data_IF_123687659359
#
_entry.id   IF_123687659359
#
_cell.length_a   1.000
_cell.length_b   1.000
_cell.length_c   1.000
_cell.angle_alpha   90.00
_cell.angle_beta   90.00
_cell.angle_gamma   90.00
#
_symmetry.space_group_name_H-M   'P 1'
#
loop_
_entity.id
_entity.type
_entity.pdbx_description
1 polymer ?
#
# COMPACT_ATOMS: atom_id res chain seq x y z
N UNK A 1 -1.44 -7.64 3.39
CA UNK A 1 -0.37 -6.57 3.83
C UNK A 1 -1.20 -5.32 3.81
N UNK A 2 -1.56 -4.40 3.13
CA UNK A 2 -2.30 -3.43 3.43
C UNK A 2 -3.62 -3.31 3.66
N UNK A 3 -4.43 -4.58 3.62
CA UNK A 3 -5.82 -5.14 4.38
C UNK A 3 -5.86 -4.99 5.61
N UNK A 4 -4.73 -5.60 6.19
CA UNK A 4 -4.22 -5.67 7.35
C UNK A 4 -3.70 -4.67 8.27
N UNK A 5 -2.87 -3.93 7.41
CA UNK A 5 -2.53 -2.59 8.20
C UNK A 5 -3.29 -1.71 8.08
N UNK A 6 -4.62 -1.85 7.31
CA UNK A 6 -5.79 -0.58 7.28
C UNK A 6 -6.91 -1.34 8.50
N UNK A 7 -7.11 -2.49 8.06
CA UNK A 7 -7.85 -2.73 9.48
C UNK A 7 -7.15 -2.17 11.15
N UNK A 8 -5.89 -2.73 11.05
CA UNK A 8 -5.26 -2.27 12.09
C UNK A 8 -5.02 -0.73 12.53
N UNK A 9 -4.72 0.07 11.60
CA UNK A 9 -5.08 1.93 11.78
C UNK A 9 -6.38 1.90 11.92
N UNK A 10 -7.56 1.54 11.53
CA UNK A 10 -8.98 1.96 11.74
C UNK A 10 -9.39 1.16 13.45
N UNK A 11 -8.65 0.43 13.98
CA UNK A 11 -9.21 -0.17 15.40
C UNK A 11 -8.50 0.36 16.19
N UNK A 12 -7.16 1.16 16.41
CA UNK A 12 -6.21 2.03 17.51
C UNK A 12 -6.86 2.52 18.01
N UNK A 13 -8.07 3.45 17.35
CA UNK A 13 -8.11 4.79 18.13
C UNK A 13 -9.74 4.04 18.80
N UNK A 14 -9.83 2.79 19.01
CA UNK A 14 -11.21 1.99 19.37
C UNK A 14 -10.34 1.55 20.93
N UNK A 15 -9.02 1.57 20.96
CA UNK A 15 -8.43 0.81 21.80
C UNK A 15 -8.35 2.20 23.27
N UNK A 16 -9.20 3.16 23.28
CA UNK A 16 -9.54 3.84 24.24
C UNK A 16 -10.48 3.57 25.49
N UNK A 17 -11.09 2.63 24.84
CA UNK A 17 -12.20 1.95 25.46
C UNK A 17 -11.42 0.87 26.55
N UNK A 18 -10.37 0.64 26.36
CA UNK A 18 -9.94 -0.15 27.66
C UNK A 18 -9.15 0.01 28.89
N UNK A 19 -9.58 0.07 30.07
CA UNK A 19 -8.50 0.90 31.15
C UNK A 19 -7.49 -0.14 31.88
N UNK A 20 -6.67 0.69 32.32
CA UNK A 20 -5.57 0.00 33.21
C UNK A 20 -4.55 -0.99 32.44
N UNK A 21 -4.17 -1.95 33.11
CA UNK A 21 -3.10 -2.92 32.35
C UNK A 21 -3.29 -3.15 31.21
N UNK A 22 -4.52 -3.75 30.85
CA UNK A 22 -4.99 -4.30 29.86
C UNK A 22 -4.80 -3.14 28.07
N UNK A 23 -5.06 -1.95 28.50
CA UNK A 23 -4.34 -1.44 27.56
C UNK A 23 -3.37 -1.14 27.12
N UNK A 24 -2.22 -1.40 28.23
CA UNK A 24 -0.89 -1.28 28.07
C UNK A 24 -0.15 -2.85 27.06
N UNK A 25 -0.94 -3.92 27.25
CA UNK A 25 -0.77 -5.04 26.22
C UNK A 25 -1.18 -5.05 25.42
N UNK A 26 -2.50 -4.75 25.03
CA UNK A 26 -2.63 -4.49 24.07
C UNK A 26 -2.22 -3.23 22.61
N UNK A 27 -1.82 -2.35 23.76
CA UNK A 27 -1.02 -1.31 22.57
C UNK A 27 0.31 -1.57 22.44
N UNK A 28 0.84 -2.88 23.12
CA UNK A 28 2.20 -3.51 22.52
C UNK A 28 2.10 -4.25 21.35
N UNK A 29 0.95 -5.15 21.51
CA UNK A 29 0.79 -6.18 20.65
C UNK A 29 0.34 -5.22 19.27
N UNK A 30 -0.21 -4.13 19.76
CA UNK A 30 -0.71 -3.47 18.18
C UNK A 30 0.17 -2.99 17.18
N UNK A 31 1.58 -2.20 17.87
CA UNK A 31 2.28 -1.45 17.90
C UNK A 31 3.55 -2.91 17.09
N UNK A 32 3.41 -4.03 17.70
CA UNK A 32 4.26 -5.01 16.97
C UNK A 32 3.59 -5.53 15.54
N UNK A 33 2.39 -5.70 15.65
CA UNK A 33 1.69 -5.77 14.21
C UNK A 33 1.21 -5.17 13.34
N UNK A 34 1.56 -3.47 13.93
CA UNK A 34 2.02 -2.60 12.80
C UNK A 34 3.85 -2.62 12.20
N UNK A 35 4.74 -2.51 13.04
CA UNK A 35 6.06 -2.61 12.69
C UNK A 35 6.09 -3.56 11.40
N UNK A 36 5.13 -5.32 11.57
CA UNK A 36 5.18 -6.16 11.14
C UNK A 36 4.89 -6.55 9.34
N UNK A 37 3.55 -5.48 9.73
CA UNK A 37 3.45 -5.22 8.65
C UNK A 37 3.88 -4.20 7.48
N UNK A 38 4.08 -3.02 8.53
CA UNK A 38 5.59 -2.12 7.32
C UNK A 38 6.70 -3.27 7.17
N UNK A 39 7.18 -3.83 7.74
CA UNK A 39 8.75 -4.47 7.41
C UNK A 39 8.25 -5.65 6.49
N UNK A 40 7.11 -6.30 6.62
CA UNK A 40 6.26 -6.74 5.06
C UNK A 40 6.16 -6.16 4.10
N UNK A 41 5.74 -4.85 4.04
CA UNK A 41 5.36 -4.26 2.54
C UNK A 41 7.26 -3.94 2.19
N UNK A 42 8.00 -3.19 2.76
CA UNK A 42 9.41 -3.22 2.44
C UNK A 42 10.30 -4.46 1.66
N UNK A 43 9.74 -5.64 2.25
CA UNK A 43 10.29 -6.77 1.85
C UNK A 43 9.70 -6.70 0.57
N UNK A 44 8.89 -6.82 0.16
CA UNK A 44 7.97 -7.08 -0.56
C UNK A 44 8.09 -6.37 -2.31
N UNK A 45 8.30 -5.04 -1.60
CA UNK A 45 8.57 -4.14 -2.81
C UNK A 45 9.63 -3.89 -3.92
N UNK A 46 10.62 -4.54 -3.36
CA UNK A 46 11.76 -4.92 -4.55
C UNK A 46 11.23 -6.11 -5.36
N UNK A 47 10.72 -7.07 -4.95
CA UNK A 47 10.48 -8.56 -5.82
C UNK A 47 9.35 -7.48 -6.32
N UNK A 48 8.05 -6.71 -6.60
CA UNK A 48 7.07 -6.09 -7.27
C UNK A 48 7.99 -5.06 -8.19
N UNK A 49 8.65 -4.26 -7.57
CA UNK A 49 9.29 -3.53 -9.05
C UNK A 49 9.90 -3.94 -9.84
N UNK A 50 10.68 -5.24 -9.94
CA UNK A 50 11.33 -5.92 -10.51
C UNK A 50 10.36 -6.99 -11.54
N UNK A 51 9.12 -7.36 -10.94
CA UNK A 51 8.08 -8.23 -11.64
C UNK A 51 7.06 -7.15 -12.72
N UNK A 52 6.78 -5.67 -12.41
CA UNK A 52 6.25 -4.98 -13.01
C UNK A 52 6.70 -4.07 -14.06
N UNK A 53 8.36 -3.79 -13.84
CA UNK A 53 9.03 -2.48 -14.34
C UNK A 53 10.30 -3.97 -15.09
N UNK A 54 10.14 -5.20 -14.98
CA UNK A 54 11.36 -5.72 -15.09
C UNK A 54 12.64 -5.56 -15.16
N UNK A 55 13.15 -6.53 -15.64
CA UNK A 55 14.88 -6.34 -14.53
C UNK A 55 15.69 -5.17 -14.96
N UNK A 56 15.47 -4.99 -16.24
CA UNK A 56 16.35 -3.82 -17.13
C UNK A 56 16.13 -2.42 -16.02
N UNK A 57 17.20 -1.85 -15.39
CA UNK A 57 17.52 -0.72 -14.08
C UNK A 57 16.70 -0.65 -13.35
N UNK A 58 16.60 -1.98 -12.99
CA UNK A 58 15.68 -2.31 -11.77
C UNK A 58 16.30 -1.57 -10.12
N UNK A 59 17.22 -1.06 -10.32
CA UNK A 59 17.74 -0.05 -8.74
C UNK A 59 17.15 1.44 -9.29
N UNK A 60 17.45 1.87 -10.42
CA UNK A 60 16.55 3.08 -10.66
C UNK A 60 15.07 3.17 -10.25
N UNK A 61 14.58 2.33 -11.35
CA UNK A 61 13.29 1.95 -10.96
C UNK A 61 12.88 1.85 -9.08
N UNK A 62 13.23 0.92 -8.64
CA UNK A 62 13.00 0.52 -7.39
C UNK A 62 13.29 2.05 -6.35
N UNK A 63 14.71 2.77 -6.98
CA UNK A 63 14.75 3.93 -6.48
C UNK A 63 13.73 4.76 -6.16
N UNK A 64 13.20 5.01 -7.53
CA UNK A 64 11.90 5.72 -7.75
C UNK A 64 11.17 5.90 -6.80
N UNK A 65 10.13 4.56 -6.86
CA UNK A 65 9.43 3.74 -5.63
C UNK A 65 9.47 4.13 -4.36
N UNK A 66 10.92 4.04 -3.94
CA UNK A 66 11.34 4.24 -2.57
C UNK A 66 11.19 5.95 -2.27
N UNK A 67 11.48 6.92 -3.36
CA UNK A 67 11.36 7.66 -3.09
C UNK A 67 9.95 8.72 -2.95
N UNK A 68 8.96 7.96 -3.42
CA UNK A 68 7.64 8.13 -3.43
C UNK A 68 7.57 8.16 -2.14
N UNK A 69 7.70 6.58 -1.23
CA UNK A 69 7.22 6.51 -0.15
C UNK A 69 7.88 7.68 1.32
N UNK A 70 9.41 8.40 0.58
CA UNK A 70 10.00 8.80 1.72
C UNK A 70 9.23 10.63 1.16
N UNK A 71 8.49 11.22 0.39
CA UNK A 71 7.87 12.06 0.03
C UNK A 71 6.57 11.88 0.72
N UNK A 72 5.52 10.76 0.70
CA UNK A 72 4.54 10.53 1.21
C UNK A 72 5.11 10.62 2.52
N UNK A 73 6.19 10.42 3.46
CA UNK A 73 6.22 10.30 4.60
C UNK A 73 6.41 11.99 5.33
N UNK A 74 7.32 12.35 4.33
CA UNK A 74 7.62 13.97 4.68
C UNK A 74 6.29 14.49 4.98
N UNK A 75 5.27 14.46 3.92
CA UNK A 75 3.80 15.41 3.42
C UNK A 75 3.23 14.83 5.18
N UNK A 76 2.85 13.54 5.45
CA UNK A 76 2.20 12.93 6.39
C UNK A 76 2.98 13.66 8.11
N UNK A 77 3.91 13.90 7.95
CA UNK A 77 4.73 14.85 9.20
C UNK A 77 4.58 16.54 8.90
N UNK A 78 4.52 17.01 8.02
CA UNK A 78 3.95 18.61 8.09
C UNK A 78 2.52 18.59 8.30
N UNK A 79 1.57 17.48 7.53
CA UNK A 79 0.05 17.27 7.99
C UNK A 79 -0.02 17.53 9.67
N UNK A 80 0.89 16.80 10.41
CA UNK A 80 0.87 16.36 11.76
C UNK A 80 1.23 17.73 12.51
N UNK A 81 2.03 18.58 11.79
CA UNK A 81 2.43 19.84 12.31
C UNK A 81 1.37 20.71 12.38
N UNK A 82 0.82 20.86 11.37
CA UNK A 82 -0.65 21.99 11.10
C UNK A 82 -1.94 21.35 12.04
N UNK A 83 -1.88 20.13 12.12
CA UNK A 83 -3.34 19.54 13.20
C UNK A 83 -2.93 19.39 14.29
N UNK A 84 -3.07 20.48 14.93
CA UNK A 84 -2.83 20.45 16.52
C UNK A 84 -4.12 20.55 17.46
N UNK A 85 -4.90 20.26 16.91
CA UNK A 85 -6.38 20.11 17.91
C UNK A 85 -6.34 18.58 18.26
N UNK A 86 -7.39 18.75 19.49
CA UNK A 86 -7.67 17.35 20.30
C UNK A 86 -8.13 16.09 19.95
N UNK A 87 -8.29 16.26 18.41
CA UNK A 87 -8.69 14.99 17.61
C UNK A 87 -7.30 14.71 16.19
N UNK A 88 -6.18 15.45 16.53
CA UNK A 88 -5.52 15.04 15.75
C UNK A 88 -4.80 14.00 15.21
N UNK A 89 -4.79 13.20 16.74
CA UNK A 89 -4.53 11.52 16.53
C UNK A 89 -5.40 10.81 15.24
N UNK A 90 -6.62 11.07 16.05
CA UNK A 90 -7.83 10.12 15.26
C UNK A 90 -8.29 11.15 13.55
N UNK A 91 -7.31 11.85 13.53
CA UNK A 91 -7.19 12.50 12.16
C UNK A 91 -5.94 11.47 10.91
N UNK A 92 -4.87 11.48 12.07
CA UNK A 92 -3.91 10.81 11.26
C UNK A 92 -3.81 9.51 10.92
N UNK A 93 -4.56 8.50 12.05
CA UNK A 93 -4.89 7.06 11.83
C UNK A 93 -5.79 6.80 10.64
N UNK A 94 -6.86 7.63 10.72
CA UNK A 94 -7.83 7.68 9.83
C UNK A 94 -7.44 7.65 8.44
N UNK A 95 -6.78 9.13 8.37
CA UNK A 95 -5.92 9.60 7.03
C UNK A 95 -5.60 8.61 6.68
N UNK A 96 -4.27 7.59 7.38
CA UNK A 96 -3.00 6.62 6.64
C UNK A 96 -3.93 5.19 6.43
N UNK A 97 -5.16 5.49 7.38
CA UNK A 97 -6.35 3.92 6.82
C UNK A 97 -7.09 4.68 5.90
N UNK A 98 -7.48 5.32 5.35
CA UNK A 98 -8.60 5.62 4.29
C UNK A 98 -6.69 5.47 2.72
N UNK A 99 -5.81 6.23 3.01
CA UNK A 99 -4.82 5.99 1.92
C UNK A 99 -4.37 4.63 1.58
N UNK A 100 -4.19 3.66 2.79
CA UNK A 100 -4.69 2.18 2.21
C UNK A 100 -5.64 1.40 1.89
N UNK A 101 -6.77 1.86 2.15
CA UNK A 101 -7.91 1.60 1.39
C UNK A 101 -7.82 2.12 0.38
N UNK A 102 -7.99 3.53 -0.23
CA UNK A 102 -7.20 3.80 -1.88
C UNK A 102 -6.41 3.21 -2.75
N UNK A 103 -5.51 2.61 -1.60
CA UNK A 103 -4.32 1.66 -2.53
C UNK A 103 -4.55 0.21 -2.56
N UNK A 104 -5.37 -0.21 -1.68
CA UNK A 104 -5.95 -1.48 -2.01
C UNK A 104 -7.14 -1.42 -3.67
N UNK A 105 -7.60 -0.28 -3.70
CA UNK A 105 -8.30 -0.12 -4.95
C UNK A 105 -7.56 0.19 -6.13
N UNK A 106 -6.42 0.88 -5.97
CA UNK A 106 -5.69 0.75 -7.08
C UNK A 106 -4.94 -0.12 -7.51
N UNK A 107 -4.62 -0.93 -6.28
CA UNK A 107 -4.29 -2.30 -6.44
C UNK A 107 -5.35 -3.30 -7.36
N UNK A 108 -6.46 -3.39 -7.18
CA UNK A 108 -7.52 -3.79 -7.87
C UNK A 108 -7.60 -3.35 -9.12
N UNK A 109 -7.21 -1.93 -9.49
CA UNK A 109 -7.53 -1.94 -10.55
C UNK A 109 -6.48 -2.14 -11.20
N UNK A 110 -5.28 -2.30 -10.81
CA UNK A 110 -3.77 -2.80 -11.63
C UNK A 110 -3.83 -4.35 -12.04
N UNK A 111 -4.06 -4.25 -13.59
CA UNK A 111 -4.34 -5.87 -14.12
C UNK A 111 -2.57 -5.61 -14.43
N UNK A 112 -2.17 -6.93 -13.28
CA UNK A 112 -0.54 -7.23 -14.04
C UNK A 112 -0.41 -8.51 -14.99
N UNK A 113 0.54 -7.64 -15.76
CA UNK A 113 0.69 -8.64 -17.02
C UNK A 113 1.06 -9.60 -16.97
N UNK A 114 1.29 -10.28 -16.13
CA UNK A 114 1.89 -12.05 -15.54
C UNK A 114 1.00 -12.73 -14.94
N UNK A 115 0.08 -11.60 -14.39
CA UNK A 115 -0.98 -12.95 -13.69
C UNK A 115 -1.42 -14.19 -14.41
N UNK A 116 -1.79 -15.09 -13.76
CA UNK A 116 -2.13 -16.70 -14.36
C UNK A 116 -3.76 -16.01 -14.62
N UNK A 117 -4.71 -16.10 -15.62
CA UNK A 117 -5.84 -16.06 -15.35
C UNK A 117 -6.69 -16.95 -15.21
N UNK A 118 -6.51 -17.82 -14.42
CA UNK A 118 -7.24 -18.76 -12.94
C UNK A 118 -7.30 -17.71 -11.65
N UNK A 119 -6.60 -16.79 -11.34
CA UNK A 119 -6.50 -15.89 -9.79
C UNK A 119 -7.23 -14.77 -10.35
N UNK A 120 -7.53 -14.63 -11.29
CA UNK A 120 -8.42 -13.45 -11.15
C UNK A 120 -9.48 -13.24 -11.04
N UNK A 121 -10.04 -13.49 -9.61
CA UNK A 121 -11.48 -13.36 -8.87
C UNK A 121 -12.12 -12.15 -8.87
N UNK A 122 -11.77 -11.04 -9.71
CA UNK A 122 -12.23 -9.81 -9.98
C UNK A 122 -12.25 -9.04 -11.43
N UNK A 123 -12.17 -10.38 -12.30
CA UNK A 123 -12.77 -9.96 -13.39
C UNK A 123 -13.37 -8.75 -13.88
N UNK A 124 -14.78 -9.08 -13.29
CA UNK A 124 -16.22 -8.24 -13.00
C UNK A 124 -15.59 -6.32 -12.85
N UNK A 125 -15.08 -5.94 -11.83
CA UNK A 125 -13.97 -4.92 -11.66
C UNK A 125 -13.34 -4.13 -12.47
N UNK A 126 -12.70 -4.93 -13.44
CA UNK A 126 -11.42 -4.39 -14.32
C UNK A 126 -12.27 -4.63 -15.66
N UNK A 127 -13.07 -5.02 -15.96
CA UNK A 127 -14.16 -5.08 -17.36
C UNK A 127 -15.18 -3.61 -17.80
N UNK A 128 -14.96 -3.24 -16.54
CA UNK A 128 -16.49 -1.91 -16.59
C UNK A 128 -15.59 -0.46 -17.00
N UNK A 129 -14.32 -0.36 -17.36
CA UNK A 129 -13.79 1.02 -18.16
C UNK A 129 -12.71 0.78 -18.87
N UNK A 130 -12.95 0.56 -20.08
CA UNK A 130 -11.58 0.44 -21.40
C UNK A 130 -11.37 1.88 -21.56
N UNK A 131 -11.65 2.77 -21.30
CA UNK A 131 -11.28 4.02 -21.39
C UNK A 131 -10.41 4.81 -20.72
N UNK A 132 -9.74 4.67 -19.98
CA UNK A 132 -9.02 4.65 -19.14
C UNK A 132 -7.31 4.13 -19.26
N UNK A 133 -7.36 2.73 -20.21
CA UNK A 133 -6.38 2.12 -20.83
C UNK A 133 -5.24 2.95 -21.28
N UNK A 134 -4.13 3.46 -20.36
CA UNK A 134 -2.99 3.55 -21.12
C UNK A 134 -2.49 3.00 -22.27
N UNK A 135 -1.59 4.40 -23.45
CA UNK A 135 -1.69 3.21 -24.28
C UNK A 135 -0.50 1.72 -24.59
N UNK A 136 -1.70 0.93 -25.12
CA UNK A 136 -0.71 -0.12 -25.07
C UNK A 136 0.61 -0.40 -26.04
N UNK A 137 1.89 -0.24 -25.73
CA UNK A 137 2.94 -0.48 -26.12
C UNK A 137 3.00 -1.70 -26.62
N UNK A 138 2.10 -2.19 -27.52
CA UNK A 138 1.89 -3.48 -28.42
C UNK A 138 3.29 -3.77 -29.25
N UNK A 139 4.25 -4.42 -28.99
CA UNK A 139 5.40 -5.02 -29.38
C UNK A 139 6.85 -4.91 -28.28
N UNK A 140 7.09 -6.13 -28.16
CA UNK A 140 8.26 -6.70 -27.93
C UNK A 140 8.39 -7.79 -26.59
N UNK A 141 7.69 -8.96 -27.22
CA UNK A 141 7.67 -9.58 -26.80
C UNK A 141 7.53 -11.22 -28.24
N UNK A 142 7.76 -10.83 -28.99
CA UNK A 142 8.54 -11.70 -29.98
C UNK A 142 9.38 -11.78 -30.64
N UNK A 143 10.81 -12.69 -30.55
CA UNK A 143 11.99 -12.50 -31.03
C UNK A 143 13.59 -12.38 -29.77
N UNK A 144 12.85 -12.97 -28.93
CA UNK A 144 14.60 -13.81 -28.34
C UNK A 144 14.29 -15.30 -28.13
N UNK A 145 14.11 -15.94 -29.02
CA UNK A 145 14.57 -17.51 -29.27
C UNK A 145 15.08 -17.67 -30.80
N UNK A 146 16.35 -16.61 -31.15
CA UNK A 146 17.55 -17.53 -31.80
C UNK A 146 18.82 -17.26 -31.02
#
# INVERSE_FOLDING_TARGET
MLASWAAILVTFPHLNLATGVTLKVLYAIWVCLLFFSLSGVFAIMPAATGILFGPANLAVNYGLVFNAFAAGSLICGVIATVVQSKDAFLMQFTGCGAVCVAALFTVFWIEDRKMNPRLNICRWCSTRCPSLRGPTVSGSVEMRSR
#
